data_IF_317352227474
#
_entry.id   IF_317352227474
#
_cell.length_a   1.000
_cell.length_b   1.000
_cell.length_c   1.000
_cell.angle_alpha   90.00
_cell.angle_beta   90.00
_cell.angle_gamma   90.00
#
_symmetry.space_group_name_H-M   'P 1'
#
loop_
_entity.id
_entity.type
_entity.pdbx_description
1 polymer ?
#
# COMPACT_ATOMS: atom_id res chain seq x y z
N UNK A 1 -11.98 -18.84 15.22
CA UNK A 1 -12.01 -17.47 14.80
C UNK A 1 -12.69 -16.51 14.03
N UNK A 2 -13.86 -16.02 14.09
CA UNK A 2 -14.85 -15.15 13.23
C UNK A 2 -14.39 -14.10 13.13
N UNK A 3 -13.21 -13.41 13.35
CA UNK A 3 -12.82 -11.67 12.69
C UNK A 3 -11.47 -12.43 12.06
N UNK A 4 -11.11 -13.19 11.58
CA UNK A 4 -9.70 -13.59 10.69
C UNK A 4 -9.96 -13.99 9.53
N UNK A 5 -9.76 -13.27 8.13
CA UNK A 5 -10.04 -13.91 6.82
C UNK A 5 -8.77 -14.55 6.76
N UNK A 6 -8.28 -15.63 6.46
CA UNK A 6 -6.91 -16.40 5.92
C UNK A 6 -6.76 -15.65 4.36
N UNK A 7 -5.83 -15.71 4.09
CA UNK A 7 -5.26 -14.69 3.07
C UNK A 7 -5.19 -16.20 2.10
N UNK A 8 -6.36 -15.54 1.24
CA UNK A 8 -6.11 -16.72 -0.05
C UNK A 8 -5.24 -16.88 -0.94
N UNK A 9 -4.83 -18.06 -1.38
CA UNK A 9 -3.48 -18.87 -2.05
C UNK A 9 -3.26 -18.07 -2.99
N UNK A 10 -4.34 -17.98 -3.89
CA UNK A 10 -4.39 -16.94 -5.24
C UNK A 10 -3.96 -15.69 -4.88
N UNK A 11 -3.69 -15.00 -3.62
CA UNK A 11 -3.18 -13.78 -3.35
C UNK A 11 -1.26 -13.69 -2.92
N UNK A 12 -0.78 -15.32 -2.50
CA UNK A 12 0.16 -15.66 -2.19
C UNK A 12 1.06 -15.44 -3.77
N UNK A 13 0.18 -16.63 -4.17
CA UNK A 13 1.23 -17.29 -5.82
C UNK A 13 1.19 -15.97 -6.56
N UNK A 14 0.14 -15.27 -6.76
CA UNK A 14 0.35 -13.93 -7.52
C UNK A 14 1.79 -13.06 -7.10
N UNK A 15 2.56 -13.00 -6.03
CA UNK A 15 3.30 -12.63 -5.37
C UNK A 15 4.48 -13.27 -5.45
N UNK A 16 4.76 -14.53 -6.18
CA UNK A 16 5.89 -15.26 -6.19
C UNK A 16 6.27 -14.59 -7.38
N UNK A 17 7.88 -14.84 -7.28
CA UNK A 17 8.53 -14.64 -8.48
C UNK A 17 9.28 -14.95 -9.38
N UNK A 18 8.58 -16.78 -9.36
CA UNK A 18 8.59 -17.75 -9.75
C UNK A 18 7.89 -18.45 -10.14
N UNK A 19 7.98 -19.51 -11.22
CA UNK A 19 6.50 -20.10 -11.69
C UNK A 19 6.91 -21.77 -11.55
N UNK A 20 5.87 -22.57 -11.69
CA UNK A 20 6.25 -23.64 -12.02
C UNK A 20 6.97 -24.50 -13.45
N UNK A 21 7.59 -25.34 -13.36
CA UNK A 21 8.31 -25.54 -14.90
C UNK A 21 9.49 -24.52 -15.20
N UNK A 22 9.79 -24.24 -14.50
CA UNK A 22 11.14 -23.30 -14.74
C UNK A 22 12.23 -23.80 -13.55
N UNK A 23 13.84 -23.39 -14.44
CA UNK A 23 14.96 -23.27 -13.77
C UNK A 23 14.82 -23.13 -12.21
N UNK A 24 15.34 -23.54 -11.47
CA UNK A 24 15.27 -23.22 -9.83
C UNK A 24 16.26 -22.20 -9.57
N UNK A 25 15.36 -20.95 -9.37
CA UNK A 25 16.78 -19.70 -8.91
C UNK A 25 16.62 -19.22 -7.56
N UNK A 26 17.71 -19.17 -6.85
CA UNK A 26 17.68 -19.30 -4.88
C UNK A 26 17.64 -18.22 -5.17
N UNK A 27 17.76 -16.86 -5.66
CA UNK A 27 18.00 -15.84 -5.45
C UNK A 27 16.23 -15.08 -5.42
N UNK A 28 15.60 -15.79 -7.04
CA UNK A 28 14.25 -15.47 -7.04
C UNK A 28 12.99 -15.96 -5.71
N UNK A 29 14.00 -17.46 -5.14
CA UNK A 29 13.27 -17.74 -4.07
C UNK A 29 13.13 -16.77 -2.96
N UNK A 30 14.46 -16.20 -2.54
CA UNK A 30 14.76 -14.99 -1.19
C UNK A 30 13.82 -14.16 -1.43
N UNK A 31 13.74 -13.63 -2.94
CA UNK A 31 13.19 -12.20 -3.09
C UNK A 31 11.64 -12.45 -2.98
N UNK A 32 11.21 -13.62 -3.71
CA UNK A 32 9.92 -13.61 -3.30
C UNK A 32 9.54 -13.94 -1.82
N UNK A 33 10.21 -14.62 -1.52
CA UNK A 33 10.20 -14.74 0.81
C UNK A 33 9.93 -12.83 0.92
N UNK A 34 10.90 -11.99 0.43
CA UNK A 34 10.65 -10.67 0.71
C UNK A 34 9.91 -10.09 0.56
N UNK A 35 9.12 -10.21 -0.93
CA UNK A 35 7.94 -9.33 -1.14
C UNK A 35 7.12 -10.01 -0.38
N UNK A 36 6.46 -10.95 -0.48
CA UNK A 36 5.48 -11.88 0.76
C UNK A 36 5.61 -11.08 2.22
N UNK A 37 7.00 -11.16 2.69
CA UNK A 37 6.75 -10.63 4.29
C UNK A 37 7.04 -9.22 4.22
N UNK A 38 7.13 -8.41 3.11
CA UNK A 38 6.54 -6.75 3.22
C UNK A 38 4.86 -6.79 3.01
N UNK A 39 3.95 -8.01 2.54
CA UNK A 39 2.92 -7.47 2.94
C UNK A 39 2.36 -7.22 4.15
N UNK A 40 1.08 -6.05 4.57
CA UNK A 40 0.76 -5.86 6.04
C UNK A 40 0.06 -7.14 6.48
N UNK A 41 -0.47 -7.77 5.78
CA UNK A 41 -0.99 -9.08 6.74
C UNK A 41 -0.77 -10.45 6.49
N UNK A 42 0.75 -10.09 6.24
CA UNK A 42 1.90 -11.40 6.31
C UNK A 42 2.76 -11.26 7.49
N UNK A 43 2.86 -11.86 8.46
CA UNK A 43 3.73 -12.48 9.62
C UNK A 43 5.15 -13.02 9.28
N UNK A 44 4.65 -14.22 8.78
CA UNK A 44 6.01 -15.03 8.39
C UNK A 44 5.71 -15.49 7.14
N UNK A 45 7.13 -16.38 6.75
CA UNK A 45 7.15 -16.78 5.26
C UNK A 45 8.17 -17.23 5.17
N UNK A 46 7.98 -19.12 5.01
CA UNK A 46 9.05 -19.93 4.54
C UNK A 46 8.80 -20.24 3.05
N UNK A 47 9.68 -20.73 2.16
CA UNK A 47 9.71 -20.87 0.78
C UNK A 47 11.03 -22.29 1.21
N UNK A 48 10.79 -23.12 0.96
CA UNK A 48 11.38 -24.44 1.13
C UNK A 48 11.74 -25.44 0.00
N UNK A 49 12.71 -25.43 -0.47
CA UNK A 49 12.52 -26.79 -1.57
C UNK A 49 12.42 -28.19 -0.97
N UNK A 50 11.88 -28.79 -1.79
CA UNK A 50 11.65 -30.41 -1.01
C UNK A 50 12.00 -31.27 -2.50
N UNK A 51 12.81 -32.16 -2.16
CA UNK A 51 13.25 -32.87 -3.32
C UNK A 51 12.02 -33.58 -3.50
N UNK A 52 12.21 -34.37 -4.76
CA UNK A 52 11.59 -35.34 -5.29
C UNK A 52 11.96 -36.58 -5.69
N UNK A 53 11.03 -37.98 -6.05
CA UNK A 53 11.50 -38.12 -6.79
C UNK A 53 12.50 -38.80 -7.71
N UNK A 54 11.80 -37.63 -8.78
CA UNK A 54 13.18 -37.26 -9.47
C UNK A 54 14.22 -36.48 -9.86
N UNK A 55 15.34 -36.78 -10.17
CA UNK A 55 16.75 -36.17 -9.75
C UNK A 55 16.86 -34.71 -10.21
N UNK A 56 15.98 -34.35 -11.39
CA UNK A 56 15.94 -33.42 -11.83
C UNK A 56 14.94 -32.12 -11.35
N UNK A 57 14.08 -32.22 -10.68
CA UNK A 57 12.77 -31.55 -9.93
C UNK A 57 13.00 -31.22 -8.61
N UNK A 58 11.91 -30.12 -8.30
CA UNK A 58 11.88 -30.48 -6.91
C UNK A 58 10.77 -29.48 -6.59
N UNK A 59 10.11 -29.76 -5.81
CA UNK A 59 8.92 -28.60 -5.27
C UNK A 59 9.35 -27.76 -4.48
N UNK A 60 8.50 -26.57 -4.68
CA UNK A 60 8.58 -25.22 -3.64
C UNK A 60 7.55 -25.07 -2.62
N UNK A 61 7.95 -25.52 -1.64
CA UNK A 61 6.45 -25.94 -0.54
C UNK A 61 6.61 -24.10 -0.05
N UNK A 62 5.41 -23.22 -0.08
CA UNK A 62 5.51 -22.10 0.74
C UNK A 62 4.34 -22.24 1.80
N UNK A 63 5.23 -22.03 2.63
CA UNK A 63 3.77 -21.32 3.85
C UNK A 63 3.94 -19.88 4.35
N UNK A 64 2.63 -19.75 4.54
CA UNK A 64 2.61 -18.40 4.94
C UNK A 64 1.93 -18.22 6.08
N UNK A 65 2.27 -17.76 7.30
CA UNK A 65 1.27 -16.86 8.31
C UNK A 65 0.74 -15.85 8.29
N UNK A 66 -0.29 -15.50 8.40
CA UNK A 66 -1.29 -14.05 8.60
C UNK A 66 -0.73 -13.72 9.76
N UNK A 67 -0.56 -12.48 9.76
CA UNK A 67 -0.82 -11.55 11.07
C UNK A 67 -2.42 -11.18 10.91
N UNK A 68 -2.86 -10.60 12.55
CA UNK A 68 -4.25 -10.62 12.75
C UNK A 68 -4.00 -9.02 11.81
N UNK A 69 -5.35 -8.85 11.01
CA UNK A 69 -5.65 -7.99 10.17
C UNK A 69 -6.42 -6.62 10.73
N UNK A 70 -7.27 -7.15 11.81
CA UNK A 70 -8.29 -6.17 12.14
C UNK A 70 -7.79 -5.22 13.72
N UNK A 71 -7.59 -4.30 13.53
CA UNK A 71 -7.07 -3.42 14.14
C UNK A 71 -7.86 -2.08 14.84
N UNK A 72 -8.54 -1.88 15.94
CA UNK A 72 -9.43 -0.34 16.46
C UNK A 72 -8.23 0.03 17.64
N UNK A 73 -8.68 1.62 17.34
CA UNK A 73 -8.16 2.27 18.53
C UNK A 73 -8.91 3.26 18.69
N UNK A 74 -9.24 3.98 20.00
CA UNK A 74 -9.50 5.01 20.48
C UNK A 74 -9.14 6.11 21.39
N UNK A 75 -9.05 7.08 20.74
CA UNK A 75 -8.13 8.10 21.59
C UNK A 75 -9.25 9.15 21.97
N UNK A 76 -8.77 10.06 23.17
CA UNK A 76 -9.33 11.49 23.43
C UNK A 76 -9.06 12.59 24.09
N UNK A 77 -9.55 13.63 24.13
CA UNK A 77 -9.69 14.98 24.80
C UNK A 77 -10.29 15.66 25.62
N UNK A 78 -10.17 16.37 26.17
CA UNK A 78 -11.70 17.13 26.52
C UNK A 78 -12.70 17.62 25.73
N UNK A 79 -11.71 18.29 24.48
CA UNK A 79 -12.46 18.46 23.38
C UNK A 79 -12.95 18.16 22.14
N UNK A 80 -12.37 16.64 22.10
CA UNK A 80 -12.38 15.30 21.14
C UNK A 80 -12.30 14.35 21.27
N UNK A 81 -12.97 13.37 20.86
CA UNK A 81 -12.90 11.89 20.64
C UNK A 81 -13.13 11.47 19.17
N UNK A 82 -11.71 10.57 19.02
CA UNK A 82 -11.78 9.69 17.97
C UNK A 82 -11.85 8.65 18.32
N UNK A 83 -11.99 7.68 16.94
CA UNK A 83 -12.30 6.38 17.15
C UNK A 83 -11.63 5.93 15.68
N UNK A 84 -10.81 5.09 15.44
CA UNK A 84 -10.30 4.30 14.18
C UNK A 84 -10.59 2.97 14.39
N UNK A 85 -10.66 2.37 12.95
CA UNK A 85 -10.33 0.92 12.55
C UNK A 85 -9.85 0.79 11.53
N UNK A 86 -8.87 -0.53 11.49
CA UNK A 86 -8.02 -0.14 10.19
C UNK A 86 -8.27 -2.50 10.07
N UNK A 87 -8.36 -2.65 8.36
CA UNK A 87 -8.69 -3.94 8.50
C UNK A 87 -7.60 -4.01 7.49
N UNK A 88 -6.70 -4.69 7.33
CA UNK A 88 -5.58 -5.29 6.56
C UNK A 88 -5.44 -6.41 5.53
N UNK A 89 -6.37 -7.03 5.91
CA UNK A 89 -6.96 -8.41 5.16
C UNK A 89 -8.00 -8.58 4.35
N UNK A 90 -8.87 -7.51 4.44
CA UNK A 90 -10.31 -7.68 3.49
C UNK A 90 -11.12 -8.76 2.48
N UNK A 91 -11.85 -9.39 3.50
CA UNK A 91 -12.09 -10.53 2.47
C UNK A 91 -10.87 -11.76 2.23
N UNK A 92 -9.73 -11.44 3.00
CA UNK A 92 -8.51 -12.37 2.65
C UNK A 92 -8.01 -11.69 1.01
N UNK A 93 -8.18 -10.96 0.77
CA UNK A 93 -7.74 -10.40 -0.70
C UNK A 93 -6.57 -9.66 -0.73
N UNK A 94 -6.03 -9.46 0.66
CA UNK A 94 -5.20 -8.28 1.02
C UNK A 94 -5.41 -6.84 0.90
N UNK A 95 -6.32 -6.57 0.87
CA UNK A 95 -7.12 -4.86 0.30
C UNK A 95 -7.50 -4.20 1.64
N UNK A 96 -7.23 -3.00 1.97
CA UNK A 96 -7.03 -2.52 3.33
C UNK A 96 -7.52 -1.35 3.26
N UNK A 97 -8.74 -1.98 4.38
CA UNK A 97 -9.60 -0.53 4.49
C UNK A 97 -9.46 0.19 5.83
N UNK A 98 -9.31 1.58 6.12
CA UNK A 98 -9.01 2.38 6.97
C UNK A 98 -10.23 3.23 6.87
N UNK A 99 -10.72 3.49 8.40
CA UNK A 99 -11.79 4.77 8.78
C UNK A 99 -11.58 4.94 10.08
N UNK A 100 -11.70 6.57 10.21
CA UNK A 100 -11.70 7.50 11.38
C UNK A 100 -12.90 8.14 11.51
N UNK A 101 -13.48 7.87 12.82
CA UNK A 101 -14.22 8.82 13.02
C UNK A 101 -14.13 9.97 13.96
N UNK A 102 -14.04 11.33 14.26
CA UNK A 102 -13.68 12.39 15.30
C UNK A 102 -14.98 12.99 15.60
N UNK A 103 -15.54 13.48 17.01
CA UNK A 103 -16.50 14.21 17.21
C UNK A 103 -16.04 14.91 18.33
N UNK A 104 -16.69 16.10 17.90
CA UNK A 104 -16.51 17.52 19.37
C UNK A 104 -17.19 17.24 20.33
N UNK A 105 -16.60 17.33 21.43
CA UNK A 105 -17.24 16.61 22.88
C UNK A 105 -17.74 18.86 23.21
N UNK A 106 -17.19 19.54 23.14
CA UNK A 106 -16.92 21.12 23.22
C UNK A 106 -17.02 21.57 22.21
N UNK A 107 -18.29 22.87 22.12
CA UNK A 107 -18.50 23.32 21.05
C UNK A 107 -19.83 23.12 20.02
N UNK A 108 -19.49 23.09 18.66
CA UNK A 108 -20.39 22.39 17.92
C UNK A 108 -20.97 21.49 17.84
N UNK A 109 -20.70 20.76 18.65
CA UNK A 109 -20.56 18.85 18.00
C UNK A 109 -20.49 18.31 17.06
N UNK A 110 -19.73 19.10 15.97
CA UNK A 110 -19.82 18.50 14.97
C UNK A 110 -19.01 17.34 14.78
N UNK A 111 -19.29 16.39 13.73
CA UNK A 111 -18.40 15.36 13.49
C UNK A 111 -17.58 15.25 12.51
N UNK A 112 -15.96 14.81 12.37
CA UNK A 112 -15.37 14.21 11.14
C UNK A 112 -15.24 13.23 10.89
N UNK A 113 -15.17 12.62 9.55
CA UNK A 113 -15.31 11.06 8.85
C UNK A 113 -14.07 11.08 8.13
N UNK A 114 -13.58 10.15 7.66
CA UNK A 114 -12.28 9.80 6.71
C UNK A 114 -12.42 7.93 6.41
N UNK A 115 -12.25 7.52 5.59
CA UNK A 115 -11.92 6.45 4.66
C UNK A 115 -11.46 6.48 3.98
N UNK A 116 -10.61 5.04 3.66
CA UNK A 116 -9.72 4.99 2.66
C UNK A 116 -9.69 3.16 2.32
N UNK A 117 -9.72 3.02 1.31
CA UNK A 117 -9.80 1.82 0.83
C UNK A 117 -8.39 1.92 -0.20
N UNK A 118 -7.55 0.80 -0.12
CA UNK A 118 -5.85 0.32 -0.62
C UNK A 118 -6.30 -0.95 -1.33
N UNK A 119 -5.42 -1.05 -2.50
CA UNK A 119 -5.74 -2.51 -3.44
C UNK A 119 -4.60 -2.50 -3.81
N UNK A 120 -3.22 -3.20 -2.50
CA UNK A 120 -1.83 -3.81 -3.16
C UNK A 120 -1.94 -4.69 -4.14
N UNK A 121 -1.09 -4.48 -5.28
CA UNK A 121 -1.33 -5.90 -5.94
C UNK A 121 -2.26 -6.04 -6.99
N UNK A 122 -3.08 -4.92 -7.55
CA UNK A 122 -4.25 -5.06 -8.16
C UNK A 122 -4.15 -6.56 -9.16
N UNK A 123 -4.86 -7.29 -8.99
CA UNK A 123 -4.81 -8.67 -9.96
C UNK A 123 -3.56 -8.61 -10.67
N UNK A 124 -2.78 -9.29 -9.62
CA UNK A 124 -0.84 -9.65 -10.09
C UNK A 124 -0.75 -8.66 -10.78
N UNK A 125 -0.53 -7.39 -10.92
CA UNK A 125 -0.14 -6.64 -12.00
C UNK A 125 0.55 -5.48 -11.20
N UNK A 126 1.09 -5.93 -10.22
CA UNK A 126 2.03 -5.19 -8.80
C UNK A 126 1.50 -3.64 -8.98
N UNK A 127 0.40 -3.43 -9.40
CA UNK A 127 -0.11 -1.84 -9.20
C UNK A 127 -0.93 -2.14 -7.55
N UNK A 128 -0.81 -0.52 -7.18
CA UNK A 128 -1.12 -0.46 -6.06
C UNK A 128 -2.08 0.61 -6.08
N UNK A 129 -3.53 0.53 -5.82
CA UNK A 129 -4.25 1.49 -5.87
C UNK A 129 -5.20 2.06 -4.72
N UNK A 130 -5.54 2.92 -4.28
CA UNK A 130 -6.04 3.48 -3.03
C UNK A 130 -7.32 4.74 -3.28
N UNK A 131 -8.33 4.60 -2.72
CA UNK A 131 -9.35 6.00 -3.02
C UNK A 131 -9.65 6.16 -1.64
N UNK A 132 -9.79 7.55 -1.09
CA UNK A 132 -10.11 8.09 -0.02
C UNK A 132 -10.98 9.16 -0.24
N UNK A 133 -11.58 9.24 0.91
CA UNK A 133 -12.57 10.50 1.00
C UNK A 133 -12.31 10.87 2.72
N UNK A 134 -12.45 12.44 3.22
CA UNK A 134 -12.44 12.92 4.64
C UNK A 134 -13.36 13.63 4.15
N UNK A 135 -14.36 14.21 5.62
CA UNK A 135 -14.53 15.50 5.93
C UNK A 135 -13.89 16.05 7.25
N UNK A 136 -13.96 17.23 7.52
CA UNK A 136 -13.29 17.55 9.00
C UNK A 136 -14.93 18.00 9.56
N UNK A 137 -13.97 18.86 10.85
CA UNK A 137 -15.45 19.39 11.52
C UNK A 137 -16.21 20.57 10.48
N UNK A 138 -15.85 21.03 9.92
CA UNK A 138 -16.15 22.37 9.62
C UNK A 138 -16.57 22.04 7.87
N UNK A 139 -16.49 20.67 7.75
CA UNK A 139 -17.02 20.01 6.56
C UNK A 139 -16.17 20.10 5.36
N UNK A 140 -15.11 20.84 5.65
CA UNK A 140 -13.70 20.92 4.27
C UNK A 140 -13.76 19.04 4.06
N UNK A 141 -13.76 19.51 2.75
CA UNK A 141 -13.67 17.81 2.66
C UNK A 141 -12.14 17.58 1.86
N UNK A 142 -11.19 15.75 1.47
CA UNK A 142 -10.56 15.76 1.13
C UNK A 142 -11.04 14.32 0.13
N UNK A 143 -10.35 14.21 -1.19
CA UNK A 143 -10.48 13.55 -1.74
C UNK A 143 -10.15 12.94 -2.93
N UNK A 144 -9.62 11.67 -2.86
CA UNK A 144 -8.40 11.56 -3.86
C UNK A 144 -8.41 10.21 -3.96
N UNK A 145 -7.55 9.91 -5.55
CA UNK A 145 -7.36 8.41 -6.10
C UNK A 145 -6.44 8.49 -6.80
N UNK A 146 -5.60 6.65 -6.37
CA UNK A 146 -3.79 6.99 -6.63
C UNK A 146 -3.85 5.38 -7.31
N UNK A 147 -2.93 5.54 -8.02
CA UNK A 147 -2.53 4.27 -8.60
C UNK A 147 -1.50 4.23 -8.89
N UNK A 148 -0.17 3.66 -8.53
CA UNK A 148 1.13 3.61 -8.03
C UNK A 148 1.83 2.06 -8.75
N UNK A 149 2.86 1.46 -9.40
CA UNK A 149 3.69 0.69 -9.92
C UNK A 149 4.98 0.90 -8.75
N UNK A 150 4.97 0.78 -7.69
CA UNK A 150 6.52 1.13 -7.51
C UNK A 150 7.64 -0.79 -7.95
N UNK A 151 8.79 0.26 -7.29
CA UNK A 151 9.94 -0.89 -7.52
C UNK A 151 9.75 -1.90 -6.24
N UNK A 152 8.88 -2.90 -6.90
CA UNK A 152 8.28 -3.93 -5.61
C UNK A 152 9.60 -4.99 -5.50
N UNK A 153 10.23 -5.33 -6.24
CA UNK A 153 11.19 -6.27 -6.63
C UNK A 153 12.69 -5.92 -7.15
N UNK A 154 13.80 -6.65 -7.18
CA UNK A 154 15.12 -6.10 -7.88
C UNK A 154 14.66 -6.48 -9.18
N UNK A 155 13.87 -7.12 -9.69
CA UNK A 155 13.93 -7.40 -11.33
C UNK A 155 12.67 -6.21 -11.86
N UNK A 156 12.43 -5.59 -11.08
CA UNK A 156 11.92 -3.95 -11.47
C UNK A 156 12.49 -3.49 -12.38
N UNK A 157 12.02 -2.89 -13.41
CA UNK A 157 12.62 -2.27 -14.38
C UNK A 157 12.16 -0.68 -14.67
N UNK A 158 11.23 -0.86 -14.42
CA UNK A 158 10.48 0.74 -14.05
C UNK A 158 9.28 0.71 -13.19
N UNK A 159 9.00 1.91 -12.78
CA UNK A 159 8.01 2.34 -11.56
C UNK A 159 7.45 3.49 -12.01
N UNK A 160 6.10 3.53 -11.70
CA UNK A 160 5.42 5.02 -12.61
C UNK A 160 4.27 5.05 -11.49
N UNK A 161 3.43 6.55 -11.24
CA UNK A 161 2.27 6.32 -10.49
C UNK A 161 1.53 8.11 -10.79
N UNK A 162 0.12 8.10 -10.54
CA UNK A 162 -0.39 8.89 -10.50
C UNK A 162 -1.18 9.02 -9.60
N UNK A 163 -1.45 10.02 -9.21
CA UNK A 163 -2.35 10.84 -7.68
C UNK A 163 -3.31 11.81 -8.63
N UNK A 164 -4.52 12.47 -8.17
CA UNK A 164 -5.23 13.09 -8.38
C UNK A 164 -6.03 13.04 -6.97
N UNK A 165 -6.25 14.58 -6.59
CA UNK A 165 -6.95 14.95 -5.54
C UNK A 165 -7.92 16.33 -5.59
N UNK A 166 -8.88 16.48 -4.79
CA UNK A 166 -10.10 17.74 -4.52
C UNK A 166 -9.79 17.93 -2.97
N UNK A 167 -9.28 19.00 -2.65
CA UNK A 167 -9.54 19.17 -1.35
C UNK A 167 -10.39 21.22 -1.59
N UNK A 168 -11.11 21.21 -0.12
CA UNK A 168 -11.50 22.34 0.14
C UNK A 168 -11.22 22.65 1.88
N UNK A 169 -10.96 23.96 1.57
CA UNK A 169 -10.57 24.25 2.98
C UNK A 169 -10.52 25.58 3.09
N UNK A 170 -10.76 26.92 4.32
CA UNK A 170 -10.61 27.70 4.59
C UNK A 170 -9.38 28.37 4.71
N UNK A 171 -9.05 30.05 4.24
CA UNK A 171 -7.75 30.53 4.79
C UNK A 171 -7.82 31.62 4.90
N UNK A 172 -7.00 32.55 5.29
CA UNK A 172 -7.24 34.08 5.90
C UNK A 172 -6.23 35.15 4.65
N UNK A 173 -7.41 35.68 4.00
CA UNK A 173 -6.39 36.87 2.78
C UNK A 173 -6.56 37.75 3.23
N UNK A 174 -4.89 38.97 3.41
CA UNK A 174 -5.44 39.75 3.77
C UNK A 174 -5.43 41.38 3.28
N UNK A 175 -6.41 42.02 3.36
CA UNK A 175 -6.73 42.89 2.52
C UNK A 175 -6.84 43.90 3.48
N UNK A 176 -6.32 45.22 3.51
CA UNK A 176 -6.55 46.73 4.04
C UNK A 176 -6.71 46.39 5.73
N UNK A 177 -4.84 45.85 6.35
CA UNK A 177 -5.31 45.37 7.28
C UNK A 177 -6.11 44.26 8.38
N UNK A 178 -7.19 43.97 7.49
CA UNK A 178 -7.69 43.11 8.02
C UNK A 178 -7.75 41.74 7.07
N UNK A 179 -8.02 40.48 8.13
CA UNK A 179 -8.05 39.17 7.45
C UNK A 179 -9.67 38.81 7.10
N UNK A 180 -9.88 38.34 6.00
CA UNK A 180 -10.64 38.03 5.58
C UNK A 180 -10.85 36.62 5.10
N UNK A 181 -11.61 35.62 5.87
CA UNK A 181 -12.19 34.21 5.29
C UNK A 181 -12.54 33.88 4.43
N UNK A 182 -11.57 33.30 3.36
CA UNK A 182 -12.03 32.28 2.30
C UNK A 182 -12.26 31.20 1.76
N UNK A 183 -13.15 30.67 1.11
CA UNK A 183 -13.08 29.43 0.98
C UNK A 183 -12.55 29.25 -0.18
N UNK A 184 -11.59 28.16 -0.38
CA UNK A 184 -10.97 27.52 -1.41
C UNK A 184 -11.26 26.22 -1.82
N UNK A 185 -11.16 25.80 -3.29
CA UNK A 185 -11.01 24.75 -3.78
C UNK A 185 -10.09 24.05 -4.72
N UNK A 186 -9.48 23.74 -4.39
CA UNK A 186 -8.29 22.98 -5.12
C UNK A 186 -8.22 21.45 -5.71
N UNK A 187 -7.61 21.34 -6.77
CA UNK A 187 -7.98 20.11 -7.57
C UNK A 187 -6.17 19.99 -8.21
N UNK A 188 -5.61 19.10 -7.65
CA UNK A 188 -4.39 18.90 -7.87
C UNK A 188 -3.81 16.99 -8.58
N UNK A 189 -3.24 17.21 -9.50
CA UNK A 189 -2.84 16.41 -10.24
C UNK A 189 -1.22 15.88 -10.28
N UNK A 190 -0.78 15.08 -9.87
CA UNK A 190 0.55 14.92 -10.44
C UNK A 190 0.75 13.19 -10.90
N UNK A 191 1.72 12.94 -11.62
CA UNK A 191 2.26 12.50 -12.71
C UNK A 191 3.52 11.92 -12.90
N UNK A 192 4.45 10.79 -11.74
CA UNK A 192 5.43 10.61 -12.07
C UNK A 192 5.84 8.97 -13.09
N UNK A 193 7.14 9.39 -13.37
CA UNK A 193 7.99 7.72 -14.01
C UNK A 193 9.09 7.71 -13.60
N UNK A 194 9.96 6.90 -13.92
CA UNK A 194 10.93 6.14 -13.70
C UNK A 194 11.31 4.86 -14.21
N UNK A 195 12.93 5.20 -14.47
CA UNK A 195 13.17 3.49 -15.46
C UNK A 195 14.45 3.20 -14.36
N UNK A 196 15.08 1.59 -14.41
CA UNK A 196 16.15 1.28 -13.32
C UNK A 196 16.56 0.67 -14.48
N UNK A 197 18.32 1.10 -14.77
CA UNK A 197 19.22 0.03 -15.40
C UNK A 197 20.17 -0.31 -14.89
N UNK A 198 20.63 -1.85 -15.12
CA UNK A 198 21.79 -2.34 -14.28
C UNK A 198 23.33 -2.09 -15.18
N UNK A 199 24.17 -1.03 -13.94
CA UNK A 199 25.11 -0.78 -14.21
C UNK A 199 26.08 -1.71 -14.25
N UNK A 200 26.04 -2.71 -13.52
CA UNK A 200 26.71 -3.96 -13.66
C UNK A 200 26.28 -5.03 -14.42
N UNK A 201 27.55 -6.00 -14.77
CA UNK A 201 27.49 -6.91 -15.64
C UNK A 201 26.79 -8.26 -14.66
N UNK A 202 25.35 -9.00 -14.38
CA UNK A 202 24.96 -9.14 -13.48
C UNK A 202 25.82 -11.38 -13.02
N UNK A 203 27.12 -11.09 -13.39
CA UNK A 203 27.54 -12.76 -12.98
C UNK A 203 27.57 -12.75 -11.09
N UNK A 204 27.42 -11.61 -10.61
CA UNK A 204 27.35 -12.17 -8.82
C UNK A 204 26.22 -11.84 -8.41
N UNK A 205 26.06 -12.28 -7.15
CA UNK A 205 24.68 -11.90 -6.61
C UNK A 205 24.73 -10.12 -6.24
N UNK A 206 26.00 -9.36 -5.89
CA UNK A 206 25.78 -8.11 -5.52
C UNK A 206 25.61 -7.42 -6.65
N UNK A 207 26.32 -7.57 -8.18
CA UNK A 207 25.79 -7.23 -9.40
C UNK A 207 24.63 -7.31 -10.07
N UNK A 208 24.11 -7.98 -9.24
CA UNK A 208 22.15 -8.40 -9.56
C UNK A 208 21.50 -7.31 -9.27
N UNK A 209 22.14 -6.87 -7.75
CA UNK A 209 21.04 -5.44 -7.33
C UNK A 209 21.61 -4.19 -7.42
N UNK A 210 22.55 -3.80 -8.17
CA UNK A 210 22.95 -2.28 -8.66
C UNK A 210 22.73 -2.43 -9.48
N UNK A 211 21.90 -1.12 -9.30
CA UNK A 211 21.21 -0.45 -10.52
C UNK A 211 21.24 1.22 -10.67
N UNK A 212 21.09 2.01 -11.69
CA UNK A 212 20.72 3.15 -11.69
C UNK A 212 19.49 3.28 -12.07
N UNK A 213 18.85 4.40 -11.33
CA UNK A 213 17.22 4.91 -10.80
C UNK A 213 17.16 6.42 -12.24
N UNK A 214 16.56 6.32 -12.68
CA UNK A 214 16.05 7.89 -13.47
C UNK A 214 14.75 7.77 -13.43
N UNK A 215 14.22 9.59 -12.67
CA UNK A 215 12.92 10.18 -12.13
C UNK A 215 12.40 11.25 -13.06
N UNK A 216 11.55 11.54 -13.73
CA UNK A 216 10.72 12.29 -13.93
C UNK A 216 9.49 12.75 -13.06
N UNK A 217 9.30 13.71 -12.50
CA UNK A 217 8.11 14.00 -11.74
C UNK A 217 7.29 15.60 -12.33
N UNK A 218 5.74 15.64 -12.90
CA UNK A 218 5.10 16.47 -12.99
C UNK A 218 3.82 16.80 -12.17
#
# INVERSE_FOLDING_TARGET
NRFHNKTKNKVVERLLLFSCYTLLDSIKIKESARVLRNQSHIRRVSIEPIPTHSPDSVDIKVNVLDSWSFYADASGSLREGTVRGFERNFLGLGHQISTRYSQEIRGSARPSFGIDYAIPNLYATTLNTAVGYSFDFDRYYYKYASVTRPYYSLYTRWAAGAHAYQRTFEDGIPKNDSIYQQDFKINGKNVWGSVSFPILKRHTPANRVTNMVFSLRY
#
